data_IF_018177818040
#
_entry.id   IF_018177818040
#
_cell.length_a   1.000
_cell.length_b   1.000
_cell.length_c   1.000
_cell.angle_alpha   90.00
_cell.angle_beta   90.00
_cell.angle_gamma   90.00
#
_symmetry.space_group_name_H-M   'P 1'
#
loop_
_entity.id
_entity.type
_entity.pdbx_description
1 polymer ?
#
# COMPACT_ATOMS: atom_id res chain seq x y z
N UNK A 1 -4.80 24.39 33.23
CA UNK A 1 -3.96 23.62 33.32
C UNK A 1 -4.59 22.31 33.26
N UNK A 2 -3.81 21.76 32.43
CA UNK A 2 -4.70 20.25 31.65
C UNK A 2 -4.67 19.23 32.53
N UNK A 3 -5.88 18.29 32.71
CA UNK A 3 -5.93 17.61 33.56
C UNK A 3 -5.23 16.02 33.20
N UNK A 4 -5.05 16.14 32.26
CA UNK A 4 -4.23 15.11 31.82
C UNK A 4 -2.80 15.69 31.11
N UNK A 5 -1.76 14.69 31.42
CA UNK A 5 -0.30 15.06 30.94
C UNK A 5 0.24 13.79 30.22
N UNK A 6 0.63 13.92 28.95
CA UNK A 6 1.50 12.88 28.41
C UNK A 6 2.50 12.85 28.73
N UNK A 7 3.20 11.39 29.72
CA UNK A 7 4.39 10.93 30.69
C UNK A 7 5.48 10.44 28.92
N UNK A 8 6.14 10.95 28.72
CA UNK A 8 7.06 10.67 27.89
C UNK A 8 8.13 10.15 28.26
N UNK A 9 8.25 8.84 28.41
CA UNK A 9 8.71 7.29 28.19
C UNK A 9 10.22 7.08 27.50
N UNK A 10 9.74 7.87 25.87
CA UNK A 10 10.87 6.97 25.24
C UNK A 10 10.93 8.18 24.22
N UNK A 11 11.69 8.61 23.40
CA UNK A 11 11.52 10.10 22.38
C UNK A 11 12.79 10.25 21.39
N UNK A 12 12.97 9.39 20.14
CA UNK A 12 13.75 9.79 18.95
C UNK A 12 13.82 10.91 18.42
N UNK A 13 14.52 11.81 17.82
CA UNK A 13 14.27 12.73 17.28
C UNK A 13 15.17 12.38 15.82
N UNK A 14 14.82 12.31 14.37
CA UNK A 14 15.03 12.50 13.35
C UNK A 14 16.75 13.52 13.13
N UNK A 15 17.09 13.60 11.96
CA UNK A 15 17.77 14.55 11.72
C UNK A 15 17.14 16.39 11.76
N UNK A 16 18.31 17.61 11.84
CA UNK A 16 17.40 18.46 11.36
C UNK A 16 17.04 19.12 10.12
N UNK A 17 15.59 19.35 10.17
CA UNK A 17 14.54 19.79 8.73
C UNK A 17 14.69 18.36 8.09
N UNK A 18 14.10 16.87 8.57
CA UNK A 18 13.76 16.11 8.18
C UNK A 18 12.25 16.13 8.61
N UNK A 19 11.17 16.37 7.60
CA UNK A 19 9.77 15.77 7.54
C UNK A 19 8.91 14.23 7.27
N UNK A 20 8.27 14.36 7.59
CA UNK A 20 7.31 13.48 7.61
C UNK A 20 5.81 13.14 7.22
N UNK A 21 5.23 12.38 6.63
CA UNK A 21 3.95 12.43 6.78
C UNK A 21 3.16 11.49 7.30
N UNK A 22 1.97 12.00 7.66
CA UNK A 22 1.04 11.13 8.49
C UNK A 22 0.92 9.43 8.46
N UNK A 23 1.42 8.92 7.49
CA UNK A 23 1.76 7.68 6.68
C UNK A 23 3.34 6.43 6.96
N UNK A 24 4.14 8.34 7.48
CA UNK A 24 5.51 7.37 7.54
C UNK A 24 5.60 7.21 8.75
N UNK A 25 5.37 6.11 9.90
CA UNK A 25 4.99 5.38 10.85
C UNK A 25 4.46 3.96 10.70
N UNK A 26 5.46 2.73 10.98
CA UNK A 26 4.60 1.69 11.31
C UNK A 26 5.08 1.12 12.45
N UNK A 27 4.29 0.39 13.03
CA UNK A 27 4.83 -0.80 14.37
C UNK A 27 4.75 -2.22 14.08
N UNK A 28 5.47 -2.78 14.08
CA UNK A 28 5.26 -4.60 13.44
C UNK A 28 6.56 -5.22 14.46
N UNK A 29 6.50 -6.45 13.98
CA UNK A 29 7.32 -7.69 14.16
C UNK A 29 8.13 -7.57 12.83
N UNK A 30 8.39 -6.58 11.96
CA UNK A 30 9.38 -6.20 10.86
C UNK A 30 10.35 -7.07 9.98
N UNK A 31 10.92 -6.88 11.36
CA UNK A 31 12.37 -8.49 11.00
C UNK A 31 11.79 -9.86 11.10
N UNK A 32 10.66 -10.32 11.51
CA UNK A 32 10.45 -11.44 11.41
C UNK A 32 10.71 -12.01 12.46
N UNK A 33 10.96 -11.81 13.51
CA UNK A 33 11.85 -12.58 14.86
C UNK A 33 10.92 -13.03 15.41
N UNK A 34 11.55 -14.50 15.89
CA UNK A 34 10.70 -15.35 16.68
C UNK A 34 10.10 -15.05 17.88
N UNK A 35 10.72 -13.98 18.77
CA UNK A 35 9.93 -13.33 19.73
C UNK A 35 8.45 -12.29 19.28
N UNK A 36 8.38 -11.96 18.53
CA UNK A 36 7.51 -11.22 18.06
C UNK A 36 7.48 -9.95 18.78
N UNK A 37 8.72 -9.42 18.78
CA UNK A 37 8.00 -8.10 19.62
C UNK A 37 8.48 -7.28 18.05
N UNK A 38 7.82 -6.07 18.54
CA UNK A 38 7.36 -4.88 17.50
C UNK A 38 8.36 -4.00 17.57
N UNK A 39 8.79 -3.21 16.15
CA UNK A 39 9.53 -2.53 16.45
C UNK A 39 9.12 -1.41 15.42
N UNK A 40 9.75 -0.16 16.13
CA UNK A 40 9.35 1.68 15.05
C UNK A 40 9.76 1.52 14.08
N UNK A 41 9.45 1.83 13.12
CA UNK A 41 9.95 1.81 12.24
C UNK A 41 9.41 3.33 11.47
N UNK A 42 10.22 4.29 11.02
CA UNK A 42 9.69 5.74 10.38
C UNK A 42 10.53 5.90 9.42
N UNK A 43 9.68 6.62 7.74
CA UNK A 43 10.36 6.95 6.90
C UNK A 43 9.84 8.48 6.87
N UNK A 44 11.29 9.24 6.47
CA UNK A 44 11.29 10.48 6.20
C UNK A 44 10.90 10.73 4.76
N UNK A 45 10.59 12.40 4.44
CA UNK A 45 10.08 12.90 3.04
C UNK A 45 11.58 12.91 2.20
N UNK A 46 13.24 13.37 3.29
CA UNK A 46 14.16 13.62 2.54
C UNK A 46 14.55 11.72 2.20
N UNK A 47 13.98 10.71 2.60
CA UNK A 47 14.28 9.41 2.19
C UNK A 47 15.29 8.64 3.33
N UNK A 48 14.96 8.97 4.50
CA UNK A 48 16.02 8.26 5.06
C UNK A 48 14.43 7.41 5.96
N UNK A 49 14.61 6.25 6.36
CA UNK A 49 13.77 5.03 6.71
C UNK A 49 15.03 4.53 8.12
N UNK A 50 14.82 4.64 8.95
CA UNK A 50 14.93 4.40 10.39
C UNK A 50 13.90 2.98 11.09
N UNK A 51 14.61 2.09 11.93
CA UNK A 51 14.16 0.83 12.79
C UNK A 51 14.46 1.22 13.91
N UNK A 52 13.62 1.04 14.85
CA UNK A 52 14.16 1.51 16.20
C UNK A 52 13.47 0.12 17.27
N UNK A 53 13.99 0.06 18.51
CA UNK A 53 13.35 -0.50 19.54
C UNK A 53 13.67 -0.17 20.57
N UNK A 54 12.70 0.53 20.95
CA UNK A 54 12.66 1.31 22.54
C UNK A 54 12.63 -0.57 23.40
N UNK A 55 13.98 -0.26 24.22
CA UNK A 55 13.75 -1.44 25.37
C UNK A 55 13.84 -1.26 26.59
N UNK A 56 14.55 0.42 26.47
CA UNK A 56 14.51 0.71 27.71
C UNK A 56 13.80 2.61 27.63
N UNK A 57 13.21 3.29 29.09
CA UNK A 57 13.42 4.30 28.72
C UNK A 57 14.24 5.56 28.35
N UNK A 58 14.80 6.29 28.06
CA UNK A 58 15.17 7.32 27.37
C UNK A 58 15.68 6.56 25.93
N UNK A 59 16.04 7.89 24.79
CA UNK A 59 16.63 7.45 23.97
C UNK A 59 18.33 6.96 24.19
N UNK A 60 18.91 5.63 22.94
CA UNK A 60 20.13 5.51 23.20
C UNK A 60 20.14 5.03 21.82
N UNK A 61 21.73 4.96 21.54
CA UNK A 61 21.67 4.72 20.31
C UNK A 61 22.03 3.14 19.92
N UNK A 62 21.94 2.17 20.61
CA UNK A 62 21.77 0.81 20.53
C UNK A 62 20.34 0.60 20.28
N UNK A 63 18.89 1.87 20.55
CA UNK A 63 17.56 1.44 20.04
C UNK A 63 17.61 1.82 18.66
N UNK A 64 18.60 2.63 17.83
CA UNK A 64 18.49 2.34 16.36
C UNK A 64 18.90 1.09 15.77
N UNK A 65 18.09 0.43 15.17
CA UNK A 65 18.74 -0.81 14.53
C UNK A 65 18.99 -1.01 13.15
N UNK A 66 18.45 -0.14 12.69
CA UNK A 66 18.84 0.16 11.30
C UNK A 66 18.70 1.78 10.74
N UNK A 67 19.01 2.10 9.82
CA UNK A 67 19.43 3.57 9.29
C UNK A 67 20.05 3.65 7.92
N UNK A 68 18.63 3.54 6.75
CA UNK A 68 19.04 3.68 5.57
C UNK A 68 18.61 4.35 4.53
N UNK A 69 19.54 5.25 3.49
CA UNK A 69 18.92 6.44 3.01
C UNK A 69 18.51 5.94 1.17
N UNK A 70 17.28 5.73 1.38
CA UNK A 70 16.59 5.26 -0.23
C UNK A 70 16.72 6.63 -1.18
N UNK A 71 17.40 7.81 -0.77
CA UNK A 71 17.75 8.91 -1.85
C UNK A 71 16.42 8.99 -2.40
N UNK A 72 15.18 9.40 -1.93
CA UNK A 72 14.04 9.15 -2.26
C UNK A 72 13.10 9.59 -1.28
N UNK A 73 11.93 10.56 -1.29
CA UNK A 73 10.66 10.94 -0.25
C UNK A 73 10.20 9.55 0.12
N UNK A 74 9.25 9.16 0.98
CA UNK A 74 8.79 8.33 1.71
C UNK A 74 7.54 8.86 1.88
N UNK A 75 6.82 8.43 0.93
CA UNK A 75 5.02 8.96 1.39
C UNK A 75 4.78 8.27 2.47
N UNK A 76 4.38 6.62 2.42
CA UNK A 76 3.60 5.97 3.56
C UNK A 76 4.99 4.50 3.76
N UNK A 77 4.41 4.12 4.83
CA UNK A 77 5.24 2.68 5.11
C UNK A 77 4.03 1.79 5.43
N UNK A 78 4.16 0.57 4.98
CA UNK A 78 2.85 -0.51 5.49
C UNK A 78 3.50 -1.86 5.89
N UNK A 79 3.08 -2.55 6.87
CA UNK A 79 3.47 -3.97 7.12
C UNK A 79 2.63 -4.83 6.47
N UNK A 80 2.86 -5.89 5.86
CA UNK A 80 2.03 -6.68 5.46
C UNK A 80 2.60 -8.33 4.90
N UNK A 81 1.80 -9.15 4.48
CA UNK A 81 1.78 -10.00 3.53
C UNK A 81 1.47 -9.99 2.06
N UNK A 82 2.54 -8.71 2.11
CA UNK A 82 2.75 -8.81 0.21
C UNK A 82 3.90 -9.73 -0.23
N UNK A 83 4.24 -10.45 0.10
CA UNK A 83 5.21 -11.30 -0.75
C UNK A 83 4.22 -12.75 -1.10
N UNK A 84 4.55 -13.21 -3.01
CA UNK A 84 3.60 -14.67 -3.14
C UNK A 84 4.33 -15.73 -2.31
N UNK A 85 3.49 -16.43 -2.01
CA UNK A 85 3.66 -17.50 -1.53
C UNK A 85 4.76 -18.98 -2.16
N UNK A 86 4.94 -18.59 -2.89
CA UNK A 86 5.41 -19.12 -4.43
C UNK A 86 7.31 -19.11 -4.27
N UNK A 87 7.39 -17.71 -3.76
CA UNK A 87 8.73 -17.05 -3.73
C UNK A 87 9.26 -17.79 -2.30
N UNK A 88 8.54 -18.10 -1.52
CA UNK A 88 9.23 -18.21 -0.19
C UNK A 88 9.06 -20.19 0.25
N UNK A 89 9.17 -20.78 -0.79
CA UNK A 89 9.12 -22.13 -1.28
C UNK A 89 9.70 -23.21 -0.18
N UNK A 90 10.94 -22.59 0.67
CA UNK A 90 11.34 -23.58 1.74
C UNK A 90 11.20 -23.71 3.14
N UNK A 91 10.21 -22.87 3.57
CA UNK A 91 10.18 -22.67 5.01
C UNK A 91 8.79 -22.71 5.39
N UNK A 92 7.59 -22.59 4.41
CA UNK A 92 6.53 -22.86 4.50
C UNK A 92 5.87 -21.88 5.90
N UNK A 93 6.70 -20.49 5.79
CA UNK A 93 6.13 -19.58 6.72
C UNK A 93 6.41 -18.07 6.26
N UNK A 94 5.04 -17.71 6.64
CA UNK A 94 4.53 -16.06 5.32
C UNK A 94 5.61 -15.35 6.29
N UNK A 95 6.40 -14.06 5.41
CA UNK A 95 6.99 -13.22 5.81
C UNK A 95 6.09 -11.96 5.82
N UNK A 96 6.11 -11.58 7.10
CA UNK A 96 6.05 -9.87 6.68
C UNK A 96 6.84 -8.93 6.40
N UNK A 97 6.28 -8.53 5.27
CA UNK A 97 7.05 -7.40 4.16
C UNK A 97 6.75 -6.19 4.75
N UNK A 98 7.41 -4.78 4.15
CA UNK A 98 7.88 -3.83 4.51
C UNK A 98 7.32 -2.93 3.16
N UNK A 99 6.41 -2.62 3.11
CA UNK A 99 6.12 -1.73 2.06
C UNK A 99 6.62 -0.51 1.59
N UNK A 100 7.14 0.38 0.89
CA UNK A 100 7.64 1.78 0.97
C UNK A 100 6.99 2.44 0.02
N UNK A 101 6.16 3.18 -0.14
CA UNK A 101 5.40 3.96 -0.79
C UNK A 101 6.49 5.59 -1.23
N UNK A 102 7.14 5.58 -2.43
CA UNK A 102 7.63 6.61 -2.79
C UNK A 102 6.86 7.38 -3.94
N UNK A 103 6.79 8.65 -4.33
CA UNK A 103 6.14 9.43 -5.66
C UNK A 103 5.79 8.82 -6.80
N UNK A 104 6.79 8.04 -7.48
CA UNK A 104 6.93 7.25 -8.21
C UNK A 104 6.69 5.60 -8.64
N UNK A 105 7.04 4.80 -7.60
CA UNK A 105 7.45 3.70 -7.33
C UNK A 105 6.39 3.17 -5.68
N UNK A 106 6.29 1.70 -5.66
CA UNK A 106 6.12 0.89 -4.78
C UNK A 106 7.28 -0.34 -4.36
N UNK A 107 8.06 0.21 -3.53
CA UNK A 107 8.48 -0.69 -3.22
C UNK A 107 8.38 -1.44 -2.04
N UNK A 108 8.23 -3.37 -2.08
CA UNK A 108 8.11 -4.45 -1.07
C UNK A 108 9.67 -4.54 -0.70
N UNK A 109 9.73 -4.36 0.22
CA UNK A 109 11.17 -5.00 1.04
C UNK A 109 10.91 -6.61 2.48
N UNK A 110 12.05 -6.34 2.65
CA UNK A 110 12.38 -7.53 3.97
C UNK A 110 13.03 -6.96 4.66
N UNK A 111 12.91 -6.82 6.13
CA UNK A 111 13.81 -6.52 6.65
C UNK A 111 14.70 -7.56 7.58
N UNK A 112 16.12 -8.14 7.48
CA UNK A 112 16.82 -9.21 8.09
C UNK A 112 18.07 -9.17 9.00
N UNK A 113 17.86 -9.86 10.17
CA UNK A 113 19.31 -9.70 11.25
C UNK A 113 20.20 -10.32 10.17
N UNK A 114 21.15 -9.45 10.40
CA UNK A 114 22.95 -9.94 9.99
C UNK A 114 23.70 -10.50 10.85
N UNK A 115 23.79 -11.70 10.69
CA UNK A 115 25.18 -12.13 11.66
C UNK A 115 24.48 -12.57 13.26
N UNK A 116 22.98 -13.20 13.32
CA UNK A 116 22.11 -13.78 14.02
C UNK A 116 20.96 -13.72 14.07
N UNK A 117 19.91 -14.00 14.74
CA UNK A 117 18.73 -13.23 15.00
C UNK A 117 17.77 -12.91 15.84
N UNK A 118 16.96 -11.75 15.54
CA UNK A 118 16.55 -10.85 16.55
C UNK A 118 17.43 -9.66 16.76
N UNK A 119 17.51 -9.34 18.76
CA UNK A 119 18.47 -8.62 18.82
C UNK A 119 19.95 -9.57 19.16
N UNK A 120 20.18 -10.71 19.10
CA UNK A 120 21.47 -11.39 18.62
C UNK A 120 22.45 -10.77 17.58
N UNK A 121 21.22 -10.12 16.17
CA UNK A 121 22.15 -9.33 14.81
C UNK A 121 22.96 -8.62 15.18
N UNK A 122 23.97 -9.16 14.51
CA UNK A 122 25.32 -7.94 14.43
C UNK A 122 24.86 -6.55 13.71
N UNK A 123 23.85 -6.45 12.98
CA UNK A 123 23.34 -5.44 12.31
C UNK A 123 21.92 -5.74 11.13
N UNK A 124 21.19 -5.30 11.53
CA UNK A 124 19.88 -5.13 9.96
C UNK A 124 20.08 -4.71 8.88
N UNK A 125 19.25 -4.97 7.66
CA UNK A 125 19.65 -4.73 6.26
C UNK A 125 18.30 -4.81 6.01
N UNK A 126 17.78 -3.75 5.17
CA UNK A 126 16.46 -4.06 4.22
C UNK A 126 17.21 -4.91 2.76
N UNK A 127 16.20 -5.80 2.11
CA UNK A 127 16.31 -5.93 1.17
C UNK A 127 15.06 -6.08 -0.20
N UNK A 128 15.21 -5.47 -0.76
CA UNK A 128 14.27 -5.36 -1.79
C UNK A 128 13.63 -6.73 -2.65
N UNK A 129 12.38 -6.65 -1.83
CA UNK A 129 11.69 -8.07 -3.19
C UNK A 129 11.33 -8.12 -4.74
N UNK A 130 10.53 -6.77 -4.93
CA UNK A 130 9.91 -6.41 -5.75
C UNK A 130 9.35 -4.74 -5.69
N UNK A 131 9.32 -4.43 -6.81
CA UNK A 131 9.13 -2.96 -6.87
C UNK A 131 8.15 -2.71 -8.18
N UNK A 132 7.16 -2.01 -8.03
CA UNK A 132 6.09 -1.48 -8.73
C UNK A 132 6.79 -0.13 -9.29
N UNK A 133 6.96 0.26 -10.63
CA UNK A 133 7.13 1.60 -11.21
C UNK A 133 4.92 1.94 -11.31
N UNK A 134 5.03 3.47 -10.45
CA UNK A 134 3.81 3.95 -10.59
C UNK A 134 3.33 4.43 -12.08
N UNK A 135 2.14 4.47 -12.57
CA UNK A 135 1.69 4.37 -14.07
C UNK A 135 1.47 3.35 -14.94
N UNK A 136 1.02 3.31 -16.17
CA UNK A 136 1.01 2.56 -17.53
C UNK A 136 1.73 3.03 -18.45
N UNK A 137 2.19 2.59 -19.06
CA UNK A 137 2.86 3.04 -20.52
C UNK A 137 3.69 4.42 -20.49
N UNK A 138 3.78 5.58 -19.60
CA UNK A 138 4.79 6.57 -19.80
C UNK A 138 4.04 7.84 -19.22
N UNK A 139 2.32 7.14 -18.96
CA UNK A 139 1.04 8.02 -18.10
C UNK A 139 2.41 8.59 -16.83
N UNK A 140 1.81 9.66 -16.44
CA UNK A 140 1.97 10.52 -15.26
C UNK A 140 1.41 9.88 -13.69
N UNK A 141 1.17 9.34 -13.19
CA UNK A 141 1.17 8.59 -11.64
C UNK A 141 1.88 9.12 -10.79
N UNK A 142 1.64 10.06 -9.83
CA UNK A 142 2.14 10.65 -8.75
C UNK A 142 1.50 10.02 -7.65
N UNK A 143 1.98 9.21 -6.77
CA UNK A 143 1.27 8.64 -5.47
C UNK A 143 0.76 9.60 -4.53
N UNK A 144 -0.21 9.47 -3.96
CA UNK A 144 -0.51 10.01 -2.56
C UNK A 144 -0.58 9.08 -1.42
N UNK A 145 -1.46 7.99 -1.59
CA UNK A 145 -1.36 6.77 -0.44
C UNK A 145 -1.62 5.66 -0.94
N UNK A 146 -1.38 4.61 -0.14
CA UNK A 146 -1.26 3.40 -0.12
C UNK A 146 -2.84 2.74 0.83
N UNK A 147 -2.72 1.72 0.14
CA UNK A 147 -3.48 0.72 0.98
C UNK A 147 -3.86 -0.24 0.88
N UNK A 148 -4.22 -1.30 1.78
CA UNK A 148 -3.47 -2.91 1.39
C UNK A 148 -4.63 -3.50 1.82
N UNK A 149 -4.98 -5.04 1.96
CA UNK A 149 -5.29 -6.43 2.34
C UNK A 149 -6.12 -7.22 1.62
N UNK A 150 -6.70 -8.02 1.60
CA UNK A 150 -6.81 -9.54 0.88
C UNK A 150 -7.99 -9.21 -0.17
N UNK A 151 -7.82 -8.03 -1.34
CA UNK A 151 -9.00 -7.59 -1.95
C UNK A 151 -9.68 -8.64 -3.06
N UNK A 152 -10.72 -8.79 -2.71
CA UNK A 152 -11.68 -9.97 -3.76
C UNK A 152 -11.59 -11.40 -3.11
N UNK A 153 -11.19 -11.06 -1.68
CA UNK A 153 -11.27 -12.52 -1.14
C UNK A 153 -12.63 -12.97 -0.69
N UNK A 154 -13.45 -12.32 -0.23
CA UNK A 154 -14.69 -11.98 0.59
C UNK A 154 -15.73 -12.86 -0.31
N UNK A 155 -15.48 -12.61 -1.65
CA UNK A 155 -16.45 -13.02 -2.98
C UNK A 155 -16.54 -14.73 -3.17
N UNK A 156 -15.56 -15.24 -2.71
CA UNK A 156 -15.29 -16.90 -2.63
C UNK A 156 -15.57 -17.43 -2.01
N UNK A 157 -16.14 -17.14 -0.46
CA UNK A 157 -16.43 -17.50 0.41
C UNK A 157 -17.55 -18.20 0.44
N UNK A 158 -18.53 -17.47 -0.83
CA UNK A 158 -19.54 -18.55 -1.20
C UNK A 158 -19.83 -19.85 -1.17
N UNK A 159 -18.60 -20.38 -1.91
CA UNK A 159 -18.34 -21.78 -1.95
C UNK A 159 -17.31 -22.32 -0.79
N UNK A 160 -17.79 -23.60 0.50
CA UNK A 160 -17.64 -23.97 1.29
C UNK A 160 -16.86 -24.82 0.73
N UNK A 161 -15.03 -24.23 0.45
CA UNK A 161 -13.97 -24.93 0.02
C UNK A 161 -12.62 -24.36 0.72
N UNK A 162 -12.06 -25.49 1.28
CA UNK A 162 -10.84 -25.22 1.85
C UNK A 162 -9.61 -24.25 1.35
N UNK A 163 -9.69 -23.55 0.45
CA UNK A 163 -8.98 -22.59 -0.64
C UNK A 163 -9.71 -21.36 -0.07
N UNK A 164 -10.48 -20.89 0.48
CA UNK A 164 -11.07 -19.25 1.00
C UNK A 164 -9.80 -18.85 2.21
N UNK A 165 -9.38 -19.72 2.93
CA UNK A 165 -8.87 -19.24 4.20
C UNK A 165 -7.44 -18.67 3.42
N UNK A 166 -6.48 -19.52 2.11
CA UNK A 166 -5.85 -19.06 1.84
C UNK A 166 -5.53 -17.55 0.73
N UNK A 167 -6.50 -17.65 0.09
CA UNK A 167 -6.60 -16.33 0.05
C UNK A 167 -6.78 -14.87 1.15
N UNK A 168 -7.79 -15.06 1.78
CA UNK A 168 -7.62 -14.56 2.87
C UNK A 168 -6.42 -14.06 3.73
N UNK A 169 -4.94 -14.51 3.42
CA UNK A 169 -4.02 -14.78 3.95
C UNK A 169 -2.78 -13.68 3.23
N UNK A 170 -3.16 -13.10 1.52
CA UNK A 170 -2.40 -12.53 1.06
C UNK A 170 -2.88 -11.12 0.81
N UNK A 171 -1.97 -10.14 1.05
CA UNK A 171 -2.31 -8.52 0.94
C UNK A 171 -1.76 -8.30 -0.08
N UNK A 172 -3.05 -7.62 -1.01
CA UNK A 172 -2.74 -6.89 -1.88
C UNK A 172 -2.99 -5.68 -1.85
N UNK A 173 -2.32 -4.71 -2.60
CA UNK A 173 -1.35 -3.64 -2.50
C UNK A 173 -2.83 -2.27 -3.62
N UNK A 174 -3.03 -1.52 -3.39
CA UNK A 174 -3.64 -0.59 -4.01
C UNK A 174 -3.10 0.92 -3.51
N UNK A 175 -2.51 1.82 -4.71
CA UNK A 175 -1.90 3.23 -4.78
C UNK A 175 -2.99 4.18 -5.09
N UNK A 176 -3.22 4.89 -4.65
CA UNK A 176 -3.95 6.59 -5.17
C UNK A 176 -3.05 7.37 -5.81
N UNK A 177 -3.39 7.85 -6.69
CA UNK A 177 -2.20 8.68 -7.37
C UNK A 177 -3.18 10.36 -6.74
N UNK A 178 -2.58 12.05 -7.04
CA UNK A 178 -2.88 12.58 -6.92
C UNK A 178 -3.75 13.31 -7.67
N UNK A 179 -4.25 12.49 -8.51
CA UNK A 179 -5.31 12.42 -9.60
C UNK A 179 -6.45 11.86 -9.27
N UNK A 180 -6.45 11.03 -8.26
CA UNK A 180 -7.64 10.05 -7.76
C UNK A 180 -7.81 9.13 -8.46
N UNK A 181 -6.60 8.15 -9.35
CA UNK A 181 -6.91 7.14 -10.14
C UNK A 181 -6.31 5.97 -8.73
N UNK A 182 -7.21 4.69 -8.84
CA UNK A 182 -6.39 3.89 -8.15
C UNK A 182 -5.64 2.77 -9.04
N UNK A 183 -4.72 2.20 -8.73
CA UNK A 183 -3.54 1.27 -9.20
C UNK A 183 -3.51 -0.03 -8.20
N UNK A 184 -4.39 -0.87 -8.43
CA UNK A 184 -4.67 -2.50 -8.08
C UNK A 184 -2.92 -3.14 -8.33
N UNK A 185 -2.22 -4.10 -7.08
CA UNK A 185 -1.42 -4.95 -7.56
C UNK A 185 -2.00 -5.98 -6.68
N UNK A 186 -1.53 -6.85 -7.39
CA UNK A 186 -1.95 -8.56 -6.45
C UNK A 186 -0.39 -8.92 -6.65
N UNK A 187 -0.12 -8.36 -5.23
CA UNK A 187 1.54 -8.53 -4.69
C UNK A 187 2.26 -8.61 -5.72
N UNK A 188 3.27 -8.96 -6.52
CA UNK A 188 4.24 -8.74 -7.50
C UNK A 188 3.63 -8.57 -8.60
N UNK A 189 2.12 -8.39 -8.79
CA UNK A 189 1.80 -8.46 -10.30
C UNK A 189 0.93 -6.86 -10.34
N UNK A 190 0.84 -6.33 -11.15
CA UNK A 190 -0.13 -5.16 -11.19
C UNK A 190 -1.36 -6.27 -11.95
N UNK A 191 -2.54 -5.10 -11.46
CA UNK A 191 -3.98 -5.80 -11.75
C UNK A 191 -4.41 -5.02 -12.75
N UNK A 192 -5.04 -4.17 -12.30
CA UNK A 192 -6.01 -2.76 -12.94
C UNK A 192 -5.42 -1.48 -12.42
N UNK A 193 -5.50 -0.44 -13.71
CA UNK A 193 -6.07 0.92 -13.06
C UNK A 193 -7.37 1.42 -13.25
N UNK A 194 -8.16 1.83 -12.13
CA UNK A 194 -9.21 2.32 -11.92
C UNK A 194 -9.51 3.98 -11.49
N UNK A 195 -9.99 5.10 -12.18
CA UNK A 195 -10.44 6.20 -11.87
C UNK A 195 -11.42 5.96 -10.73
N UNK A 196 -11.34 6.92 -9.56
CA UNK A 196 -12.79 7.18 -8.93
C UNK A 196 -13.60 8.47 -9.57
N UNK A 197 -14.55 8.41 -9.32
CA UNK A 197 -15.87 9.28 -9.71
C UNK A 197 -15.41 10.65 -8.91
N UNK A 198 -15.56 11.83 -9.84
CA UNK A 198 -15.52 13.49 -9.35
C UNK A 198 -14.62 13.46 -8.75
N UNK A 199 -12.90 13.26 -8.42
CA UNK A 199 -11.87 13.06 -7.80
C UNK A 199 -10.55 14.20 -8.20
N UNK A 200 -11.30 15.63 -7.30
CA UNK A 200 -10.40 16.64 -7.83
C UNK A 200 -9.14 16.98 -7.13
N UNK A 201 -9.19 16.43 -5.84
CA UNK A 201 -8.15 15.95 -4.99
C UNK A 201 -8.35 14.78 -4.22
N UNK A 202 -6.91 14.06 -4.23
CA UNK A 202 -7.24 12.61 -3.52
C UNK A 202 -7.53 12.83 -2.39
N UNK A 203 -8.16 11.66 -1.40
CA UNK A 203 -9.00 11.69 -0.15
C UNK A 203 -8.33 10.22 0.46
N UNK A 204 -8.82 10.71 1.79
CA UNK A 204 -8.61 9.56 2.79
C UNK A 204 -8.93 7.89 2.09
N UNK A 205 -8.30 6.89 2.00
CA UNK A 205 -8.79 5.61 1.62
C UNK A 205 -9.24 4.59 2.84
N UNK A 206 -9.84 3.77 2.83
CA UNK A 206 -9.79 2.44 3.51
C UNK A 206 -9.82 1.58 2.53
N UNK A 207 -9.28 0.16 3.18
CA UNK A 207 -10.35 -1.11 2.03
C UNK A 207 -11.12 -1.50 3.99
N UNK A 208 -12.33 -1.68 3.47
CA UNK A 208 -13.26 -3.01 4.24
C UNK A 208 -13.13 -4.41 4.38
N UNK A 209 -12.53 -5.34 4.76
CA UNK A 209 -12.19 -6.50 3.98
C UNK A 209 -13.44 -7.20 4.49
N UNK A 210 -14.21 -7.16 5.45
CA UNK A 210 -15.84 -7.21 5.36
C UNK A 210 -16.52 -7.09 4.38
N UNK A 211 -16.57 -6.13 3.48
CA UNK A 211 -17.39 -6.14 2.32
C UNK A 211 -16.63 -5.76 0.91
N UNK A 212 -15.41 -6.56 1.17
CA UNK A 212 -15.12 -6.64 -0.01
C UNK A 212 -14.83 -5.11 -0.93
N UNK A 213 -14.47 -3.92 0.14
CA UNK A 213 -15.07 -2.85 -0.38
C UNK A 213 -13.73 -1.82 -0.57
N UNK A 214 -13.39 -0.93 -0.90
CA UNK A 214 -12.85 0.45 -0.86
C UNK A 214 -13.80 1.62 -0.69
N UNK A 215 -13.96 2.02 0.51
CA UNK A 215 -14.21 3.81 1.08
C UNK A 215 -13.37 4.21 0.83
N UNK A 216 -13.99 5.75 -0.03
CA UNK A 216 -13.42 6.67 -0.54
C UNK A 216 -13.91 7.90 -0.07
N UNK A 217 -13.04 9.45 0.41
CA UNK A 217 -13.41 10.70 1.03
C UNK A 217 -13.48 11.34 -0.60
N UNK A 218 -14.09 11.84 -1.00
CA UNK A 218 -14.34 12.57 -1.80
C UNK A 218 -14.36 13.98 -1.94
N UNK A 219 -13.72 14.63 -3.06
CA UNK A 219 -13.47 16.46 -3.13
C UNK A 219 -15.20 17.07 -2.93
N UNK A 220 -15.82 16.69 -2.94
CA UNK A 220 -17.14 17.23 -2.78
C UNK A 220 -17.81 16.53 -1.32
N UNK A 221 -16.66 15.83 -0.34
CA UNK A 221 -17.40 15.92 0.90
C UNK A 221 -18.27 14.93 1.33
N UNK A 222 -18.15 13.63 0.15
CA UNK A 222 -18.71 12.50 0.78
C UNK A 222 -17.99 11.22 0.79
N UNK A 223 -18.38 10.36 1.83
CA UNK A 223 -17.85 9.06 2.02
C UNK A 223 -18.82 7.61 0.92
N UNK A 224 -17.87 7.61 -0.51
CA UNK A 224 -17.99 6.74 -1.02
C UNK A 224 -17.62 5.19 -0.96
N UNK A 225 -18.67 4.49 -1.14
CA UNK A 225 -18.37 3.03 -1.07
C UNK A 225 -18.18 2.10 -2.62
N UNK A 226 -17.14 1.46 -3.27
CA UNK A 226 -17.11 0.90 -4.13
C UNK A 226 -16.49 -0.80 -4.22
N UNK A 227 -17.19 -1.50 -4.16
CA UNK A 227 -16.96 -3.06 -3.65
C UNK A 227 -15.77 -3.26 -5.00
N UNK A 228 -14.91 -4.09 -4.79
CA UNK A 228 -13.79 -4.07 -5.25
C UNK A 228 -14.14 -4.97 -6.62
N UNK A 229 -14.69 -6.17 -6.58
CA UNK A 229 -15.10 -6.63 -8.13
C UNK A 229 -15.82 -5.53 -9.14
N UNK A 230 -16.40 -4.56 -9.05
CA UNK A 230 -16.80 -3.44 -9.48
C UNK A 230 -16.36 -2.74 -9.99
N UNK A 231 -15.13 -2.53 -9.46
CA UNK A 231 -13.91 -1.68 -9.64
C UNK A 231 -13.03 -2.61 -10.75
N UNK A 232 -12.87 -4.04 -10.73
CA UNK A 232 -12.09 -4.90 -11.60
C UNK A 232 -12.68 -5.11 -12.83
N UNK A 233 -14.27 -5.02 -12.78
CA UNK A 233 -14.84 -4.94 -13.64
C UNK A 233 -14.68 -4.37 -14.89
N UNK A 234 -15.55 -2.75 -13.98
CA UNK A 234 -15.32 -1.51 -14.82
C UNK A 234 -13.67 -1.40 -15.69
N UNK A 235 -12.67 -2.14 -14.91
CA UNK A 235 -11.17 -1.65 -15.63
C UNK A 235 -11.01 -2.69 -16.60
N UNK A 236 -11.93 -3.41 -16.90
CA UNK A 236 -12.13 -4.53 -17.91
C UNK A 236 -12.56 -3.98 -19.43
N UNK A 237 -14.02 -3.32 -19.38
CA UNK A 237 -14.42 -2.81 -20.39
C UNK A 237 -13.79 -1.64 -20.87
N UNK A 238 -13.00 -1.19 -20.26
CA UNK A 238 -11.95 -0.18 -20.83
C UNK A 238 -10.79 -0.82 -21.75
N UNK A 239 -10.60 -2.01 -21.69
CA UNK A 239 -9.79 -2.88 -22.66
C UNK A 239 -10.11 -3.66 -23.58
N UNK A 240 -11.34 -3.50 -24.24
CA UNK A 240 -11.65 -4.28 -25.20
C UNK A 240 -11.52 -2.77 -26.51
N UNK A 241 -10.80 -3.32 -27.37
CA UNK A 241 -10.38 -2.85 -28.47
C UNK A 241 -11.41 -3.29 -29.77
N UNK A 242 -12.09 -2.38 -30.48
CA UNK A 242 -13.19 -2.45 -31.82
C UNK A 242 -12.19 -3.95 -32.09
N UNK A 243 -12.94 -5.31 -31.94
CA UNK A 243 -12.45 -6.80 -33.32
C UNK A 243 -14.25 -6.99 -33.59
N UNK A 244 -14.19 -6.27 -34.82
CA UNK A 244 -14.89 -6.76 -36.01
C UNK A 244 -16.47 -6.73 -35.71
N UNK A 245 -17.25 -5.33 -36.21
CA UNK A 245 -17.45 -5.76 -37.37
C UNK A 245 -18.20 -4.09 -37.95
N UNK A 246 -18.58 -3.92 -39.41
CA UNK A 246 -18.51 -3.26 -40.14
C UNK A 246 -17.72 -1.91 -40.91
N UNK A 247 -17.71 -2.26 -42.13
CA UNK A 247 -17.16 -1.49 -42.82
C UNK A 247 -18.44 -0.48 -42.74
N UNK A 248 -18.56 0.81 -43.86
CA UNK A 248 -19.58 1.77 -43.70
C UNK A 248 -19.85 3.06 -42.87
N UNK A 249 -18.47 3.87 -42.53
CA UNK A 249 -18.63 5.41 -42.84
C UNK A 249 -17.99 6.44 -42.04
N UNK A 250 -17.15 6.96 -43.44
CA UNK A 250 -16.80 8.32 -42.91
C UNK A 250 -17.37 9.35 -42.41
N UNK A 251 -16.49 9.95 -41.74
CA UNK A 251 -17.35 11.54 -41.78
C UNK A 251 -18.88 11.11 -40.68
N UNK A 252 -18.48 11.84 -38.91
CA UNK A 252 -18.70 12.70 -38.11
C UNK A 252 -17.99 12.71 -36.46
N UNK A 253 -17.88 13.63 -36.25
CA UNK A 253 -17.20 13.82 -35.00
C UNK A 253 -16.03 13.19 -34.05
N UNK A 254 -15.33 14.30 -35.01
CA UNK A 254 -13.82 13.98 -33.70
C UNK A 254 -14.27 15.51 -32.37
N UNK A 255 -14.54 15.19 -31.39
CA UNK A 255 -14.86 15.11 -30.28
C UNK A 255 -15.45 14.04 -29.40
N UNK A 256 -14.85 12.92 -29.65
CA UNK A 256 -15.11 11.77 -27.80
C UNK A 256 -14.02 12.63 -26.82
N UNK A 257 -13.83 13.80 -25.95
CA UNK A 257 -13.35 13.82 -24.71
C UNK A 257 -13.96 12.36 -24.16
N UNK A 258 -13.20 11.37 -23.80
CA UNK A 258 -13.45 10.09 -23.43
C UNK A 258 -14.01 10.21 -21.59
N UNK A 259 -15.41 10.42 -21.85
CA UNK A 259 -16.42 10.29 -20.70
C UNK A 259 -15.61 9.45 -19.99
N UNK A 260 -15.42 9.80 -18.45
CA UNK A 260 -14.65 8.52 -17.81
C UNK A 260 -15.81 7.99 -17.63
N UNK A 261 -16.11 6.65 -17.53
CA UNK A 261 -17.63 5.60 -17.31
C UNK A 261 -17.13 5.85 -15.93
N UNK A 262 -18.30 6.40 -15.27
CA UNK A 262 -18.56 6.69 -13.74
C UNK A 262 -18.71 5.03 -13.06
N UNK A 263 -17.68 4.46 -12.67
CA UNK A 263 -17.83 3.49 -11.50
C UNK A 263 -18.78 3.30 -11.04
N UNK A 264 -20.02 2.47 -10.63
CA UNK A 264 -20.67 2.48 -9.68
C UNK A 264 -20.71 2.48 -8.38
N UNK A 265 -21.32 3.34 -7.54
CA UNK A 265 -20.80 3.52 -6.48
C UNK A 265 -22.04 2.39 -5.54
N UNK A 266 -21.72 1.80 -4.24
CA UNK A 266 -22.65 1.03 -3.96
C UNK A 266 -23.38 1.81 -2.96
N UNK A 267 -22.79 2.61 -2.03
CA UNK A 267 -23.62 3.88 -1.71
C UNK A 267 -22.96 5.11 -1.10
N UNK A 268 -23.43 6.25 -0.86
CA UNK A 268 -23.17 7.40 -1.01
C UNK A 268 -23.49 8.10 0.96
N UNK A 269 -22.34 8.56 1.34
CA UNK A 269 -23.42 9.53 2.30
C UNK A 269 -22.25 11.16 2.08
#
# INVERSE_FOLDING_TARGET
>A
MSLFQVREWWAAKGESDEEYTPGALVVGNVDNDASGHAKIVTGSMNGVLRMYYPSQSEFRIEHLLLEENLRRPILQLELGYFIPYVRLSLLNQRVLALAILQPRRLGVYVVEGVGGSGMAASYFKITLRYEHLLGIDGEHFTAYNLIYGPFGAASSSSGSGSNATARSERDHLCVQSLDGRLQFFEQDRFAFLQPLNNNFLPGALCYASGMDAVLAATSDLQLECYRYQVLASASLKKRKPNGLDDDEKEDRQRESSATATQVHCDWKL
#
